data_IF_118113046450
#
_entry.id   IF_118113046450
#
_cell.length_a   1.000
_cell.length_b   1.000
_cell.length_c   1.000
_cell.angle_alpha   90.00
_cell.angle_beta   90.00
_cell.angle_gamma   90.00
#
_symmetry.space_group_name_H-M   'P 1'
#
loop_
_entity.id
_entity.type
_entity.pdbx_description
1 polymer ?
#
# COMPACT_ATOMS: atom_id res chain seq x y z
N UNK A 1 -4.34 -34.80 1.65
CA UNK A 1 -3.97 -34.46 2.30
C UNK A 1 -5.23 -33.41 3.17
N UNK A 2 -5.78 -33.54 4.03
CA UNK A 2 -7.03 -33.56 5.14
C UNK A 2 -6.82 -32.03 5.19
N UNK A 3 -7.66 -31.18 4.66
CA UNK A 3 -7.99 -29.71 4.92
C UNK A 3 -9.27 -29.47 5.17
N UNK A 4 -10.54 -30.23 5.87
CA UNK A 4 -11.71 -30.41 6.38
C UNK A 4 -11.67 -29.68 7.15
N UNK A 5 -10.56 -29.70 8.10
CA UNK A 5 -10.18 -28.38 9.28
C UNK A 5 -10.67 -26.89 8.95
N UNK A 6 -9.85 -26.73 7.57
CA UNK A 6 -9.73 -24.90 7.54
C UNK A 6 -10.93 -24.78 7.42
N UNK A 7 -12.52 -25.22 6.51
CA UNK A 7 -13.71 -25.21 6.57
C UNK A 7 -14.28 -25.11 8.19
N UNK A 8 -14.07 -25.90 8.69
CA UNK A 8 -14.55 -26.09 9.91
C UNK A 8 -15.19 -24.98 10.56
N UNK A 9 -16.46 -24.82 10.82
CA UNK A 9 -17.04 -23.94 11.65
C UNK A 9 -17.18 -22.50 10.45
N UNK A 10 -17.13 -22.28 9.48
CA UNK A 10 -17.71 -21.73 8.65
C UNK A 10 -18.93 -22.16 8.09
N UNK A 11 -19.82 -21.09 7.79
CA UNK A 11 -21.01 -21.19 7.28
C UNK A 11 -20.69 -21.64 5.68
N UNK A 12 -22.39 -21.95 5.24
CA UNK A 12 -22.31 -22.47 4.02
C UNK A 12 -21.79 -21.43 2.96
N UNK A 13 -21.87 -19.80 3.07
CA UNK A 13 -21.66 -18.81 2.68
C UNK A 13 -20.33 -18.49 2.71
N UNK A 14 -19.84 -18.93 3.79
CA UNK A 14 -18.54 -18.18 3.88
C UNK A 14 -17.36 -19.51 3.00
N UNK A 15 -18.14 -20.96 3.53
CA UNK A 15 -17.39 -21.77 2.54
C UNK A 15 -17.09 -22.08 1.23
N UNK A 16 -18.43 -21.57 0.38
CA UNK A 16 -18.20 -21.28 -0.55
C UNK A 16 -17.50 -20.10 -1.23
N UNK A 17 -17.10 -18.95 -0.23
CA UNK A 17 -16.18 -18.01 -0.78
C UNK A 17 -14.91 -18.80 -0.77
N UNK A 18 -14.17 -19.55 0.43
CA UNK A 18 -13.81 -19.97 1.34
C UNK A 18 -12.72 -21.09 -0.05
N UNK A 19 -13.31 -22.28 -0.39
CA UNK A 19 -13.25 -23.24 -1.56
C UNK A 19 -13.60 -22.70 -2.61
N UNK A 20 -14.06 -21.79 -3.29
CA UNK A 20 -13.81 -21.32 -4.64
C UNK A 20 -12.49 -21.34 -5.29
N UNK A 21 -12.88 -21.44 -7.11
CA UNK A 21 -11.83 -21.40 -7.56
C UNK A 21 -10.83 -20.56 -7.33
N UNK A 22 -9.95 -20.65 -8.22
CA UNK A 22 -8.98 -19.34 -7.90
C UNK A 22 -9.43 -18.55 -9.90
N UNK A 23 -9.46 -17.32 -9.04
CA UNK A 23 -10.10 -15.82 -9.84
C UNK A 23 -10.24 -15.13 -9.09
N UNK A 24 -10.50 -13.85 -9.72
CA UNK A 24 -11.31 -12.88 -9.30
C UNK A 24 -12.48 -13.10 -8.47
N UNK A 25 -12.58 -12.35 -6.80
CA UNK A 25 -13.74 -12.88 -6.26
C UNK A 25 -14.13 -11.59 -5.16
N UNK A 26 -15.49 -11.33 -5.28
CA UNK A 26 -16.16 -9.94 -4.35
C UNK A 26 -16.39 -10.38 -4.11
N UNK A 27 -16.46 -10.55 -2.40
CA UNK A 27 -16.73 -11.36 -1.08
C UNK A 27 -17.60 -9.69 -0.39
N UNK A 28 -19.05 -9.63 -0.64
CA UNK A 28 -20.06 -8.70 0.07
C UNK A 28 -20.85 -9.23 1.26
N UNK A 29 -19.95 -8.37 2.35
CA UNK A 29 -20.38 -9.01 3.58
C UNK A 29 -20.20 -7.16 4.94
N UNK A 30 -21.87 -8.00 5.64
CA UNK A 30 -22.22 -6.50 6.32
C UNK A 30 -20.74 -6.63 7.51
N UNK A 31 -21.12 -5.63 8.51
CA UNK A 31 -20.63 -5.24 9.92
C UNK A 31 -20.59 -6.44 10.70
N UNK A 32 -19.87 -7.37 11.60
CA UNK A 32 -19.62 -8.29 12.20
C UNK A 32 -19.96 -9.95 11.56
N UNK A 33 -19.91 -9.67 10.11
CA UNK A 33 -20.51 -10.99 9.26
C UNK A 33 -18.97 -12.08 9.00
N UNK A 34 -17.79 -11.85 9.34
CA UNK A 34 -16.79 -12.47 9.75
C UNK A 34 -16.13 -12.07 8.46
N UNK A 35 -16.10 -11.24 7.65
CA UNK A 35 -15.02 -10.72 6.54
C UNK A 35 -13.54 -11.26 6.40
N UNK A 36 -13.12 -11.20 7.58
CA UNK A 36 -11.45 -11.83 7.97
C UNK A 36 -11.66 -12.74 8.50
N UNK A 37 -12.47 -13.83 9.09
CA UNK A 37 -12.47 -15.20 9.49
C UNK A 37 -12.00 -15.39 7.22
N UNK A 38 -13.12 -15.45 6.81
CA UNK A 38 -13.41 -15.83 5.19
C UNK A 38 -11.74 -15.50 4.82
N UNK A 39 -11.09 -14.14 4.84
CA UNK A 39 -10.15 -13.93 3.74
C UNK A 39 -9.33 -14.58 4.67
N UNK A 40 -8.88 -14.61 5.85
CA UNK A 40 -7.72 -15.87 6.73
C UNK A 40 -7.87 -17.54 6.00
N UNK A 41 -9.24 -17.95 6.03
CA UNK A 41 -9.41 -19.39 5.75
C UNK A 41 -9.36 -19.28 4.23
N UNK A 42 -9.64 -18.48 3.24
CA UNK A 42 -9.29 -17.87 1.91
C UNK A 42 -7.64 -18.63 1.85
N UNK A 43 -6.92 -17.43 2.66
CA UNK A 43 -5.40 -17.20 2.25
C UNK A 43 -4.53 -18.98 2.79
N UNK A 44 -5.25 -19.72 4.14
CA UNK A 44 -5.21 -21.21 4.23
C UNK A 44 -5.17 -21.96 3.63
N UNK A 45 -6.41 -22.10 2.97
CA UNK A 45 -6.80 -23.04 1.57
C UNK A 45 -6.11 -22.54 0.64
N UNK A 46 -5.69 -21.46 -0.07
CA UNK A 46 -4.85 -21.66 -1.47
C UNK A 46 -3.46 -21.75 -0.93
N UNK A 47 -2.91 -21.52 0.07
CA UNK A 47 -1.39 -22.14 0.32
C UNK A 47 -1.71 -23.68 0.60
N UNK A 48 -2.77 -24.53 1.37
CA UNK A 48 -2.67 -26.16 2.00
C UNK A 48 -3.46 -26.83 0.81
N UNK A 49 -4.22 -26.14 0.95
CA UNK A 49 -5.59 -27.23 -0.53
C UNK A 49 -5.01 -26.61 -2.26
N UNK A 50 -4.98 -25.58 -2.28
CA UNK A 50 -4.28 -25.25 -3.88
C UNK A 50 -2.52 -25.49 -4.05
N UNK A 51 -1.90 -25.23 -3.11
CA UNK A 51 -0.63 -25.43 -3.02
C UNK A 51 0.62 -24.60 -3.27
N UNK A 52 -0.65 -23.85 -3.41
CA UNK A 52 0.32 -22.10 -3.63
C UNK A 52 1.87 -22.43 -2.70
N UNK A 53 2.77 -21.54 -3.07
CA UNK A 53 3.55 -20.53 -2.77
C UNK A 53 3.19 -19.69 -1.83
N UNK A 54 3.55 -19.94 -0.20
CA UNK A 54 3.05 -18.61 0.51
C UNK A 54 3.57 -17.29 -0.19
N UNK A 55 4.85 -16.97 -0.94
CA UNK A 55 5.67 -16.22 -1.45
C UNK A 55 4.84 -15.60 -2.49
N UNK A 56 3.68 -15.86 -3.38
CA UNK A 56 3.19 -15.76 -4.21
C UNK A 56 2.06 -14.87 -3.66
N UNK A 57 1.26 -15.28 -2.06
CA UNK A 57 0.04 -14.55 -1.40
C UNK A 57 0.59 -13.49 -0.82
N UNK A 58 -0.14 -12.22 -1.50
CA UNK A 58 -0.82 -11.00 -0.71
C UNK A 58 -1.35 -10.18 0.21
N UNK A 59 -1.70 -10.26 1.40
CA UNK A 59 -2.82 -10.34 1.89
C UNK A 59 -2.58 -8.66 2.92
N UNK A 60 -3.44 -7.52 1.67
CA UNK A 60 -3.28 -6.41 2.54
C UNK A 60 -4.44 -5.93 3.48
N UNK A 61 -4.37 -5.01 4.77
CA UNK A 61 -5.11 -4.24 5.46
C UNK A 61 -4.82 -2.89 5.52
N UNK A 62 -5.64 -1.92 5.89
CA UNK A 62 -5.70 -0.89 6.44
C UNK A 62 -4.64 -0.39 7.61
N UNK A 63 -4.70 -1.30 9.00
CA UNK A 63 -3.29 -0.84 10.19
C UNK A 63 -3.23 -2.39 10.52
N UNK A 64 -1.77 -2.11 11.25
CA UNK A 64 -0.82 -2.99 11.80
C UNK A 64 -1.71 -3.64 12.72
N UNK A 65 -2.40 -3.51 13.82
CA UNK A 65 -3.33 -4.56 14.21
C UNK A 65 -3.34 -5.64 13.48
N UNK A 66 -4.52 -5.36 12.60
CA UNK A 66 -5.43 -6.11 11.79
C UNK A 66 -4.44 -7.10 11.12
N UNK A 67 -3.40 -6.52 10.79
CA UNK A 67 -2.30 -7.37 9.82
C UNK A 67 -1.52 -8.41 10.86
N UNK A 68 -1.38 -8.29 12.04
CA UNK A 68 -0.71 -8.96 12.85
C UNK A 68 -1.95 -10.00 13.21
N UNK A 69 -3.21 -9.49 13.65
CA UNK A 69 -4.37 -10.61 13.84
C UNK A 69 -4.51 -11.33 12.64
N UNK A 70 -4.26 -10.98 11.79
CA UNK A 70 -4.43 -11.72 10.57
C UNK A 70 -3.50 -12.56 10.51
N UNK A 71 -2.32 -12.32 10.55
CA UNK A 71 -1.01 -13.19 10.66
C UNK A 71 -1.53 -14.38 11.50
N UNK A 72 -1.20 -13.93 12.55
CA UNK A 72 -2.13 -14.87 13.90
C UNK A 72 -2.55 -15.94 13.24
N UNK A 73 -3.87 -15.85 13.52
CA UNK A 73 -4.53 -16.48 12.67
C UNK A 73 -5.09 -17.88 11.78
N UNK A 74 -3.99 -17.12 10.55
CA UNK A 74 -3.21 -18.00 9.69
C UNK A 74 -2.57 -19.04 9.75
N UNK A 75 -1.58 -18.85 10.95
CA UNK A 75 -0.21 -19.53 11.73
C UNK A 75 -1.48 -20.50 12.23
N UNK A 76 -2.44 -20.21 13.02
CA UNK A 76 -2.92 -21.27 14.21
C UNK A 76 -3.33 -22.29 13.02
N UNK A 77 -4.32 -22.02 11.74
CA UNK A 77 -4.99 -22.62 10.92
C UNK A 77 -4.11 -23.76 10.14
N UNK A 78 -2.99 -22.69 9.82
CA UNK A 78 -1.56 -23.91 8.82
C UNK A 78 -0.77 -24.68 10.15
N UNK A 79 -0.90 -24.18 11.05
CA UNK A 79 -0.06 -25.21 12.08
C UNK A 79 1.68 -24.80 11.99
N UNK A 80 2.00 -23.63 11.68
CA UNK A 80 3.17 -23.65 10.93
C UNK A 80 3.68 -21.62 10.74
N UNK A 81 4.42 -21.30 11.28
CA UNK A 81 5.26 -20.30 10.64
C UNK A 81 4.51 -19.26 8.92
N UNK A 82 4.17 -18.07 9.00
CA UNK A 82 3.78 -17.51 7.46
C UNK A 82 5.24 -16.95 7.00
N UNK A 83 6.00 -17.92 7.14
CA UNK A 83 7.28 -16.98 6.83
C UNK A 83 7.11 -16.83 4.58
N UNK A 84 7.30 -15.73 4.36
CA UNK A 84 6.85 -15.93 2.67
C UNK A 84 5.82 -14.73 2.36
N UNK A 85 5.35 -15.18 3.18
CA UNK A 85 3.32 -14.30 3.32
C UNK A 85 3.96 -13.06 3.08
N UNK A 86 3.27 -12.31 2.28
CA UNK A 86 3.38 -10.57 2.29
C UNK A 86 1.68 -9.88 2.65
N UNK A 87 2.08 -10.07 4.25
CA UNK A 87 0.46 -9.68 5.04
C UNK A 87 1.22 -8.38 5.90
N UNK A 88 0.49 -7.33 5.21
CA UNK A 88 0.59 -5.99 5.85
C UNK A 88 -0.03 -4.94 5.71
N UNK A 89 -0.08 -3.57 5.86
CA UNK A 89 -0.51 -2.37 5.73
C UNK A 89 -0.09 -1.98 4.06
N UNK A 90 -1.18 -1.45 3.08
CA UNK A 90 -0.66 -0.83 2.14
C UNK A 90 0.74 -0.03 2.21
N UNK A 91 1.01 1.22 3.16
CA UNK A 91 2.02 1.31 3.30
C UNK A 91 3.34 0.68 3.66
N UNK A 92 3.10 -0.41 4.60
CA UNK A 92 4.14 -1.43 5.12
C UNK A 92 4.85 -2.11 3.59
N UNK A 93 3.62 -2.72 2.86
CA UNK A 93 4.09 -3.64 1.82
C UNK A 93 4.71 -2.50 0.68
N UNK A 94 4.29 -1.83 0.65
CA UNK A 94 4.92 -0.92 -0.38
C UNK A 94 6.06 -0.74 -0.10
N UNK A 95 6.37 -0.23 1.01
CA UNK A 95 7.67 0.05 1.65
C UNK A 95 8.71 -1.03 1.52
N UNK A 96 8.39 -2.01 2.03
CA UNK A 96 8.85 -3.45 1.82
C UNK A 96 9.13 -3.59 0.33
N UNK A 97 8.15 -3.32 -0.77
CA UNK A 97 8.64 -3.87 -2.06
C UNK A 97 9.72 -2.89 -2.50
N UNK A 98 9.69 -1.52 -2.47
CA UNK A 98 10.29 -0.73 -2.52
C UNK A 98 12.25 -0.77 -2.14
N UNK A 99 11.91 -1.61 -1.20
CA UNK A 99 13.60 -1.85 -0.48
C UNK A 99 14.26 -2.77 -1.27
N UNK A 100 12.79 -4.23 -1.85
CA UNK A 100 13.61 -4.84 -2.26
C UNK A 100 14.11 -4.73 -3.83
N UNK A 101 13.09 -3.74 -4.52
CA UNK A 101 13.44 -3.70 -5.64
C UNK A 101 13.88 -1.95 -5.92
N UNK A 102 14.61 -1.34 -5.41
CA UNK A 102 15.03 0.06 -4.91
C UNK A 102 15.97 0.45 -6.07
N UNK A 103 17.05 -0.37 -6.68
CA UNK A 103 17.72 -0.08 -8.06
C UNK A 103 16.79 -0.10 -9.21
N UNK A 104 16.01 -1.02 -9.20
CA UNK A 104 14.27 -0.81 -10.20
C UNK A 104 13.80 0.41 -10.29
N UNK A 105 13.38 0.78 -8.84
CA UNK A 105 12.74 1.81 -8.74
C UNK A 105 13.90 2.98 -8.86
N UNK A 106 15.30 3.14 -9.10
CA UNK A 106 15.86 4.36 -9.31
C UNK A 106 15.96 4.96 -7.92
N UNK A 107 15.89 4.82 -6.81
CA UNK A 107 16.28 5.03 -5.19
C UNK A 107 17.16 4.63 -4.93
N UNK A 108 17.88 5.08 -3.95
CA UNK A 108 19.10 4.65 -3.39
C UNK A 108 18.92 3.56 -2.08
N UNK A 109 19.66 2.62 -2.12
CA UNK A 109 19.69 1.74 -1.28
C UNK A 109 19.12 1.96 0.03
N UNK A 110 19.42 2.88 0.83
CA UNK A 110 19.07 3.41 2.27
C UNK A 110 18.10 4.69 2.19
N UNK A 111 17.26 4.60 1.08
CA UNK A 111 16.71 5.88 0.95
C UNK A 111 15.45 5.83 2.36
N UNK A 112 14.49 6.98 2.33
CA UNK A 112 13.78 7.66 3.55
C UNK A 112 12.69 7.82 3.25
N UNK A 113 11.64 7.48 3.80
CA UNK A 113 10.28 7.67 2.95
C UNK A 113 9.80 9.03 4.28
N UNK A 114 9.46 10.35 3.46
CA UNK A 114 9.21 11.27 4.73
C UNK A 114 7.48 11.53 5.17
N UNK A 115 7.51 11.58 6.39
CA UNK A 115 6.20 11.97 6.31
C UNK A 115 5.53 13.56 5.84
N UNK A 116 4.81 14.21 6.35
CA UNK A 116 3.87 15.19 6.38
C UNK A 116 4.66 15.95 6.09
N UNK A 117 5.10 16.11 7.21
CA UNK A 117 5.55 17.54 8.50
C UNK A 117 7.13 17.59 8.14
N UNK A 118 7.91 16.45 7.51
CA UNK A 118 9.49 16.57 7.12
C UNK A 118 9.11 16.84 5.93
N UNK A 119 8.31 16.26 4.79
CA UNK A 119 8.01 16.70 3.37
C UNK A 119 7.82 18.38 3.15
N UNK A 120 7.20 18.78 4.27
CA UNK A 120 6.94 20.48 4.06
C UNK A 120 7.69 21.18 4.47
N UNK A 121 8.84 20.53 5.76
CA UNK A 121 9.91 20.94 5.59
C UNK A 121 11.19 20.94 4.90
N UNK A 122 10.97 20.11 3.86
CA UNK A 122 11.97 20.28 2.46
C UNK A 122 11.74 21.12 1.43
N UNK A 123 9.90 21.39 1.47
CA UNK A 123 9.52 22.05 0.77
C UNK A 123 9.41 24.23 0.89
N UNK A 124 9.41 24.48 2.40
CA UNK A 124 10.25 25.25 2.31
C UNK A 124 11.61 25.44 2.31
N UNK A 125 12.32 24.83 2.25
CA UNK A 125 13.60 25.11 2.05
C UNK A 125 13.62 25.07 0.52
N UNK A 126 13.13 24.28 0.30
CA UNK A 126 13.67 24.62 -1.39
C UNK A 126 13.02 26.02 -2.08
N UNK A 127 11.40 26.22 -1.48
CA UNK A 127 11.08 27.75 -1.93
C UNK A 127 12.10 28.83 -1.50
N UNK A 128 13.23 28.81 -0.16
CA UNK A 128 13.85 29.88 0.42
C UNK A 128 14.90 29.63 -0.33
N UNK A 129 15.16 28.71 -1.07
CA UNK A 129 15.97 28.57 -2.32
C UNK A 129 16.19 29.12 -3.37
N UNK A 130 15.30 28.67 -3.99
CA UNK A 130 14.19 29.28 -5.16
C UNK A 130 13.91 31.08 -4.69
N UNK A 131 14.21 31.60 -3.82
CA UNK A 131 13.87 33.23 -3.50
C UNK A 131 12.68 33.32 -3.39
N UNK A 132 11.52 32.35 -3.18
CA UNK A 132 10.39 32.86 -3.17
C UNK A 132 9.54 33.09 -1.83
N UNK A 133 8.78 34.13 -1.97
CA UNK A 133 7.99 34.90 -1.43
C UNK A 133 6.83 33.78 -0.34
N UNK A 134 6.84 33.11 0.76
CA UNK A 134 6.59 32.61 1.08
C UNK A 134 4.67 32.79 1.68
N UNK A 135 4.83 34.24 1.58
CA UNK A 135 3.32 34.92 2.02
C UNK A 135 2.33 34.79 0.23
N UNK A 136 3.36 34.95 -1.05
CA UNK A 136 2.29 34.50 -2.13
C UNK A 136 2.55 33.29 -2.79
N UNK A 137 3.65 32.48 -2.52
CA UNK A 137 3.87 30.76 -2.04
C UNK A 137 4.18 30.18 -1.48
N UNK A 138 2.75 30.01 -0.34
CA UNK A 138 2.33 29.14 0.41
C UNK A 138 3.43 27.64 0.66
N UNK A 139 4.33 27.37 1.25
CA UNK A 139 4.83 25.88 1.17
C UNK A 139 4.19 24.71 1.09
N UNK A 140 2.88 24.79 1.89
CA UNK A 140 1.56 23.81 2.19
C UNK A 140 0.65 23.93 0.89
N UNK A 141 0.66 24.82 0.06
CA UNK A 141 0.54 24.92 -1.37
C UNK A 141 1.28 24.13 -2.46
N UNK A 142 2.02 23.92 -2.73
CA UNK A 142 3.30 23.47 -3.19
C UNK A 142 3.33 21.38 -2.79
N UNK A 143 3.34 21.75 -1.36
CA UNK A 143 3.34 20.40 -0.70
C UNK A 143 1.72 19.55 -1.33
N UNK A 144 0.46 20.01 -0.99
CA UNK A 144 -0.85 19.77 -1.66
C UNK A 144 -0.82 19.40 -3.37
N UNK A 145 0.13 20.33 -4.31
CA UNK A 145 0.27 19.91 -5.77
C UNK A 145 1.59 19.01 -6.11
N UNK A 146 2.21 19.22 -5.23
CA UNK A 146 3.39 18.08 -5.53
C UNK A 146 2.63 16.83 -5.26
N UNK A 147 1.38 16.22 -3.98
CA UNK A 147 1.12 15.06 -3.47
C UNK A 147 -0.02 14.96 -4.60
N UNK A 148 -0.74 15.56 -5.10
CA UNK A 148 -1.57 15.73 -6.16
C UNK A 148 -0.94 15.49 -7.61
N UNK A 149 0.06 15.59 -8.44
CA UNK A 149 0.73 15.03 -9.28
C UNK A 149 1.80 13.99 -9.18
N UNK A 150 1.77 13.36 -8.17
CA UNK A 150 2.36 12.44 -6.94
C UNK A 150 0.85 11.18 -7.01
N UNK A 151 -0.09 11.61 -6.93
CA UNK A 151 -1.40 10.61 -6.79
C UNK A 151 -1.17 10.39 -8.08
N UNK A 152 -1.26 11.13 -9.40
CA UNK A 152 -1.52 10.97 -10.45
C UNK A 152 -0.19 10.10 -11.56
N UNK A 153 0.56 9.84 -10.71
CA UNK A 153 1.42 9.55 -11.45
C UNK A 153 2.57 10.17 -11.91
N UNK A 154 2.62 11.32 -11.91
CA UNK A 154 3.15 12.29 -12.38
C UNK A 154 4.13 12.98 -11.75
N UNK A 155 5.74 12.95 -12.59
CA UNK A 155 6.85 13.68 -11.85
C UNK A 155 6.97 14.78 -13.25
N UNK A 156 7.64 15.77 -12.17
CA UNK A 156 7.65 17.54 -12.29
C UNK A 156 7.91 17.30 -14.27
N UNK A 157 8.76 16.62 -14.33
CA UNK A 157 9.25 16.92 -15.68
C UNK A 157 8.00 16.42 -16.85
N UNK A 158 7.32 15.84 -16.33
CA UNK A 158 5.67 15.45 -17.06
C UNK A 158 4.92 16.69 -17.47
N UNK A 159 4.65 17.53 -16.76
CA UNK A 159 4.17 18.39 -16.43
C UNK A 159 4.11 19.71 -17.39
N UNK A 160 3.06 20.20 -18.54
CA UNK A 160 3.75 20.96 -18.68
C UNK A 160 2.34 22.10 -18.50
N UNK A 161 3.04 23.18 -18.07
CA UNK A 161 1.68 24.52 -17.44
C UNK A 161 1.61 24.79 -18.71
N UNK A 162 -0.21 25.59 -18.35
CA UNK A 162 -0.41 25.99 -19.69
C UNK A 162 0.06 27.54 -19.93
N UNK A 163 0.42 27.86 -21.18
CA UNK A 163 0.99 29.39 -21.25
C UNK A 163 0.12 30.49 -20.82
N UNK A 164 0.90 31.13 -19.87
CA UNK A 164 0.62 32.14 -19.22
C UNK A 164 -0.25 31.92 -17.93
N UNK A 165 -0.18 30.86 -17.50
CA UNK A 165 0.06 30.32 -15.92
C UNK A 165 1.06 30.04 -14.80
N UNK A 166 1.29 31.57 -14.69
CA UNK A 166 2.72 31.38 -13.75
C UNK A 166 2.42 30.83 -12.41
N UNK A 167 1.23 30.75 -11.99
CA UNK A 167 0.72 29.87 -10.41
C UNK A 167 1.42 28.60 -11.03
N UNK A 168 0.95 27.61 -11.88
CA UNK A 168 1.67 26.07 -11.91
C UNK A 168 2.72 25.81 -12.85
N UNK A 169 3.27 27.10 -13.70
CA UNK A 169 4.66 27.07 -13.74
C UNK A 169 5.62 27.11 -12.56
N UNK A 170 5.71 28.35 -11.66
CA UNK A 170 5.93 28.05 -10.00
C UNK A 170 6.32 26.67 -9.70
N UNK A 171 5.03 26.00 -9.36
CA UNK A 171 4.69 24.95 -8.41
C UNK A 171 5.54 23.94 -9.28
N UNK A 172 5.47 23.59 -10.60
CA UNK A 172 6.38 22.62 -11.40
C UNK A 172 7.64 22.87 -11.10
N UNK A 173 8.45 24.13 -11.16
CA UNK A 173 10.00 24.79 -10.77
C UNK A 173 9.96 24.08 -9.10
N UNK A 174 9.22 24.66 -8.23
CA UNK A 174 9.08 24.19 -7.03
C UNK A 174 8.90 22.65 -6.88
N UNK A 175 8.29 21.80 -7.61
CA UNK A 175 8.42 20.41 -7.80
C UNK A 175 9.57 19.83 -8.51
N UNK A 176 10.36 20.70 -9.43
CA UNK A 176 11.49 20.11 -10.10
C UNK A 176 12.99 19.91 -9.28
N UNK A 177 12.92 21.15 -8.36
CA UNK A 177 13.76 21.06 -7.13
C UNK A 177 13.76 20.30 -5.50
N UNK A 178 12.62 19.80 -5.42
CA UNK A 178 12.04 19.01 -4.79
C UNK A 178 12.74 17.68 -5.04
#
# INVERSE_FOLDING_TARGET
MDVSDILDGLNEAQRAAVAAEQGNQLVLAGAGSGKTRVLVHRIAWLVRADGLSPYSVMAVTFTNKAAREMRGRIEEILGRPTHGLWIGTFHGLAHRLLQTHWAEAGLPQNFQILDSDDQLRVVKRVCRELGLDESKWPPRQAQWFINGQKDEGLRAQHIEPPVGDLYTKTMVRIYQAY
#
